data_IF_486764833055
#
_entry.id   IF_486764833055
#
_cell.length_a   1.000
_cell.length_b   1.000
_cell.length_c   1.000
_cell.angle_alpha   90.00
_cell.angle_beta   90.00
_cell.angle_gamma   90.00
#
_symmetry.space_group_name_H-M   'P 1'
#
loop_
_entity.id
_entity.type
_entity.pdbx_description
1 polymer ?
#
# COMPACT_ATOMS: atom_id res chain seq x y z
N UNK A 1 -2.49 -24.90 14.61
CA UNK A 1 -3.76 -24.17 14.92
C UNK A 1 -3.99 -22.90 14.39
N UNK A 2 -4.94 -23.32 13.58
CA UNK A 2 -5.67 -21.44 12.74
C UNK A 2 -6.36 -20.66 13.55
N UNK A 3 -6.38 -19.49 14.50
CA UNK A 3 -6.85 -19.17 14.35
C UNK A 3 -7.89 -18.06 13.53
N UNK A 4 -9.05 -19.10 13.12
CA UNK A 4 -9.91 -18.33 12.25
C UNK A 4 -10.37 -16.88 12.80
N UNK A 5 -10.57 -16.39 11.36
CA UNK A 5 -11.02 -14.46 10.98
C UNK A 5 -12.03 -14.29 12.05
N UNK A 6 -13.12 -15.31 12.09
CA UNK A 6 -14.18 -15.23 12.59
C UNK A 6 -13.86 -14.41 14.31
N UNK A 7 -12.86 -14.84 15.01
CA UNK A 7 -13.05 -14.00 16.66
C UNK A 7 -11.90 -12.79 16.35
N UNK A 8 -11.59 -12.25 15.01
CA UNK A 8 -11.08 -10.70 15.19
C UNK A 8 -12.34 -9.93 15.09
N UNK A 9 -13.70 -10.33 14.44
CA UNK A 9 -14.92 -9.68 14.02
C UNK A 9 -16.04 -9.91 15.30
N UNK A 10 -15.34 -10.73 16.27
CA UNK A 10 -16.67 -10.63 17.09
C UNK A 10 -15.94 -9.79 18.51
N UNK A 11 -14.53 -9.34 18.58
CA UNK A 11 -14.18 -8.19 19.55
C UNK A 11 -14.58 -6.97 18.80
N UNK A 12 -14.59 -6.77 17.92
CA UNK A 12 -14.82 -5.60 17.23
C UNK A 12 -16.90 -5.30 17.10
N UNK A 13 -16.99 -5.76 17.32
CA UNK A 13 -18.69 -5.64 17.11
C UNK A 13 -18.81 -5.43 19.08
N UNK A 14 -18.00 -6.17 19.59
CA UNK A 14 -17.91 -5.83 21.48
C UNK A 14 -17.72 -4.55 22.00
N UNK A 15 -16.99 -4.21 21.14
CA UNK A 15 -16.55 -2.38 21.81
C UNK A 15 -17.15 -1.69 21.18
N UNK A 16 -17.72 -1.31 19.72
CA UNK A 16 -18.50 -0.50 19.24
C UNK A 16 -20.39 -1.01 20.55
N UNK A 17 -21.10 -1.86 20.51
CA UNK A 17 -21.76 -1.48 21.70
C UNK A 17 -21.90 -1.38 23.05
N UNK A 18 -20.30 -1.13 22.99
CA UNK A 18 -19.95 -0.49 25.21
C UNK A 18 -19.95 0.98 24.31
N UNK A 19 -19.61 1.73 23.41
CA UNK A 19 -19.81 3.08 23.26
C UNK A 19 -20.82 3.67 23.05
N UNK A 20 -21.94 2.66 22.75
CA UNK A 20 -23.36 3.09 22.72
C UNK A 20 -24.32 3.15 24.02
N UNK A 21 -23.88 3.04 24.94
CA UNK A 21 -24.24 2.86 26.30
C UNK A 21 -24.01 4.32 27.38
N UNK A 22 -23.25 5.21 26.66
CA UNK A 22 -22.84 6.19 27.45
C UNK A 22 -23.13 7.17 27.23
N UNK A 23 -24.24 6.99 26.23
CA UNK A 23 -24.54 8.64 25.15
C UNK A 23 -26.00 8.96 26.05
N UNK A 24 -26.53 8.24 26.63
CA UNK A 24 -28.13 8.77 27.09
C UNK A 24 -28.47 8.82 28.38
N UNK A 25 -27.31 9.87 28.87
CA UNK A 25 -28.10 9.48 30.44
C UNK A 25 -27.76 11.46 30.88
N UNK A 26 -27.90 12.02 30.65
CA UNK A 26 -27.92 13.41 30.44
C UNK A 26 -28.83 14.32 29.58
N UNK A 27 -30.29 13.97 29.73
CA UNK A 27 -31.30 14.69 29.42
C UNK A 27 -32.28 14.68 30.03
N UNK A 28 -32.53 15.40 31.36
CA UNK A 28 -33.71 15.98 32.85
C UNK A 28 -33.45 16.92 33.31
N UNK A 29 -33.90 18.60 33.52
CA UNK A 29 -33.61 19.45 33.98
C UNK A 29 -34.26 20.29 34.17
N UNK A 30 -36.12 20.54 34.03
CA UNK A 30 -36.88 21.56 34.02
C UNK A 30 -36.65 22.84 35.03
N UNK A 31 -36.95 23.95 34.16
CA UNK A 31 -37.14 24.76 35.06
C UNK A 31 -38.07 26.48 34.71
N UNK A 32 -38.61 26.69 34.64
CA UNK A 32 -38.99 28.24 33.98
C UNK A 32 -38.67 29.65 34.56
N UNK A 33 -38.72 30.67 34.32
CA UNK A 33 -39.62 32.09 34.84
C UNK A 33 -38.79 33.26 34.99
N UNK A 34 -39.05 33.31 33.89
CA UNK A 34 -38.92 35.22 33.36
C UNK A 34 -38.49 36.17 34.91
N UNK A 35 -37.43 36.87 34.21
CA UNK A 35 -37.96 38.31 34.11
C UNK A 35 -36.57 39.61 34.24
N UNK A 36 -36.35 40.52 33.79
CA UNK A 36 -35.94 42.11 34.01
C UNK A 36 -34.03 41.93 34.20
N UNK A 37 -33.54 42.62 33.46
CA UNK A 37 -33.06 43.75 33.70
C UNK A 37 -31.12 43.63 33.82
N UNK A 38 -30.70 44.51 32.73
CA UNK A 38 -29.37 45.08 32.49
C UNK A 38 -28.15 45.08 32.85
N UNK A 39 -27.21 45.08 31.79
CA UNK A 39 -25.74 45.08 31.38
C UNK A 39 -24.80 44.85 32.55
N UNK A 40 -24.00 43.74 32.07
CA UNK A 40 -22.52 43.37 32.33
C UNK A 40 -21.71 42.32 31.23
N UNK A 41 -20.87 43.27 30.86
CA UNK A 41 -20.02 42.23 30.26
C UNK A 41 -19.38 41.17 31.15
N UNK A 42 -19.34 40.29 30.21
CA UNK A 42 -18.54 38.82 30.81
C UNK A 42 -18.47 38.01 29.48
N UNK A 43 -17.05 37.49 29.43
CA UNK A 43 -16.57 37.02 28.47
C UNK A 43 -17.36 35.76 28.14
N UNK A 44 -18.08 35.07 27.28
CA UNK A 44 -18.53 33.57 26.92
C UNK A 44 -17.25 32.92 26.49
N UNK A 45 -16.71 31.94 26.98
CA UNK A 45 -16.46 31.02 26.28
C UNK A 45 -17.09 30.06 25.93
N UNK A 46 -17.03 30.41 24.44
CA UNK A 46 -17.18 29.19 23.45
C UNK A 46 -16.56 28.57 23.57
N UNK A 47 -17.25 26.55 23.94
CA UNK A 47 -16.56 26.23 23.72
C UNK A 47 -17.36 25.40 22.26
N UNK A 48 -16.51 26.14 21.49
CA UNK A 48 -16.86 25.55 19.76
C UNK A 48 -16.62 24.20 19.82
N UNK A 49 -17.54 23.59 19.21
CA UNK A 49 -17.37 22.13 18.24
C UNK A 49 -17.01 22.80 16.67
N UNK A 50 -15.59 23.19 16.98
CA UNK A 50 -15.35 23.05 15.42
C UNK A 50 -15.52 21.89 14.51
N UNK A 51 -16.74 21.67 14.59
CA UNK A 51 -17.33 21.14 13.03
C UNK A 51 -16.27 21.77 11.90
N UNK A 52 -15.37 21.51 11.73
CA UNK A 52 -14.05 22.10 10.64
C UNK A 52 -14.50 20.92 9.49
N UNK A 53 -15.67 21.40 9.06
CA UNK A 53 -15.59 21.08 7.63
C UNK A 53 -14.53 21.40 6.34
N UNK A 54 -14.17 20.26 5.90
CA UNK A 54 -12.85 20.72 5.94
C UNK A 54 -13.08 21.50 4.55
N UNK A 55 -11.84 22.67 4.42
CA UNK A 55 -12.39 23.92 3.11
C UNK A 55 -12.32 23.32 1.91
N UNK A 56 -12.74 22.82 1.66
CA UNK A 56 -12.71 21.59 0.32
C UNK A 56 -11.38 21.05 -0.57
N UNK A 57 -10.58 21.07 0.55
CA UNK A 57 -9.12 19.89 0.44
C UNK A 57 -9.24 18.65 0.21
N UNK A 58 -8.97 17.97 -0.74
CA UNK A 58 -8.74 16.81 -0.98
C UNK A 58 -7.07 16.30 -0.44
N UNK A 59 -7.04 14.97 -0.52
CA UNK A 59 -5.94 13.91 0.23
C UNK A 59 -5.52 13.25 -1.33
N UNK A 60 -4.52 13.44 -2.02
CA UNK A 60 -4.13 13.11 -3.09
C UNK A 60 -3.25 11.89 -3.29
N UNK A 61 -3.81 10.80 -4.08
CA UNK A 61 -2.71 9.72 -3.83
C UNK A 61 -2.57 9.30 -4.96
N UNK A 62 -1.14 9.52 -5.55
CA UNK A 62 -0.79 9.02 -6.84
C UNK A 62 -0.74 7.77 -6.67
N UNK A 63 -0.89 6.78 -8.28
CA UNK A 63 -0.37 5.88 -8.98
C UNK A 63 0.56 5.75 -9.47
N UNK A 64 1.26 4.44 -9.80
CA UNK A 64 2.10 4.43 -10.75
C UNK A 64 2.00 2.99 -11.37
N UNK A 65 2.63 2.50 -12.44
CA UNK A 65 2.26 1.22 -12.96
C UNK A 65 1.75 0.83 -14.01
N UNK A 66 1.80 -0.61 -14.49
CA UNK A 66 1.75 -0.54 -16.34
C UNK A 66 0.21 -1.07 -16.14
N UNK A 67 -0.45 -0.50 -17.35
CA UNK A 67 -1.74 -0.25 -17.31
C UNK A 67 -1.77 -1.14 -18.54
N UNK A 68 -0.66 -0.74 -19.55
CA UNK A 68 -0.25 -1.22 -21.08
C UNK A 68 1.12 -1.98 -20.95
N UNK A 69 1.12 -3.00 -22.12
CA UNK A 69 2.33 -3.74 -22.16
C UNK A 69 2.38 -5.47 -21.32
N UNK A 70 3.58 -6.10 -21.08
CA UNK A 70 3.52 -7.45 -20.94
C UNK A 70 3.12 -7.39 -19.46
N UNK A 71 3.21 -6.36 -18.85
CA UNK A 71 2.93 -6.38 -17.31
C UNK A 71 1.64 -5.96 -16.41
N UNK A 72 0.74 -5.70 -17.69
CA UNK A 72 -0.64 -4.88 -17.91
C UNK A 72 -1.30 -5.46 -16.75
N UNK A 73 -1.90 -6.89 -16.85
CA UNK A 73 -2.43 -7.46 -16.14
C UNK A 73 -2.19 -7.41 -14.40
N UNK A 74 -1.11 -7.27 -13.89
CA UNK A 74 -0.59 -6.69 -12.60
C UNK A 74 -1.12 -5.29 -12.45
N UNK A 75 -0.65 -4.44 -12.85
CA UNK A 75 -0.87 -2.71 -12.58
C UNK A 75 -2.53 -2.94 -12.80
N UNK A 76 -2.79 -3.10 -14.31
CA UNK A 76 -4.50 -2.88 -13.89
C UNK A 76 -5.44 -3.49 -12.89
N UNK A 77 -4.87 -4.99 -12.24
CA UNK A 77 -5.30 -5.08 -11.25
C UNK A 77 -5.28 -4.26 -10.02
N UNK A 78 -3.97 -3.73 -9.20
CA UNK A 78 -3.53 -2.75 -8.58
C UNK A 78 -4.45 -1.46 -8.70
N UNK A 79 -4.30 -1.09 -9.54
CA UNK A 79 -5.07 0.39 -9.88
C UNK A 79 -6.41 0.22 -9.69
N UNK A 80 -7.02 -0.81 -10.07
CA UNK A 80 -8.72 -1.05 -9.80
C UNK A 80 -8.57 -1.55 -8.28
N UNK A 81 -7.87 -2.23 -7.71
CA UNK A 81 -8.07 -1.78 -6.25
C UNK A 81 -7.93 -1.01 -5.56
N UNK A 82 -6.80 -0.09 -6.05
CA UNK A 82 -6.69 1.09 -5.29
C UNK A 82 -8.26 2.32 -5.50
N UNK A 83 -8.58 2.43 -6.49
CA UNK A 83 -9.70 2.77 -7.02
C UNK A 83 -10.74 2.24 -5.63
N UNK A 84 -11.28 0.69 -5.86
CA UNK A 84 -12.27 0.78 -5.10
C UNK A 84 -11.73 1.05 -3.55
N UNK A 85 -10.86 0.95 -3.11
CA UNK A 85 -10.67 1.22 -1.65
C UNK A 85 -10.69 3.01 -1.48
N UNK A 86 -10.48 3.77 -2.79
CA UNK A 86 -10.85 5.12 -2.47
C UNK A 86 -12.03 5.41 -2.32
N UNK A 87 -13.05 4.86 -3.18
CA UNK A 87 -14.51 4.37 -3.17
C UNK A 87 -14.66 4.82 -1.94
N UNK A 88 -14.49 3.13 -1.24
CA UNK A 88 -15.07 2.88 -0.03
C UNK A 88 -14.69 3.86 1.21
N UNK A 89 -13.03 4.51 0.90
CA UNK A 89 -12.73 5.48 1.85
C UNK A 89 -14.10 6.76 1.86
N UNK A 90 -13.75 7.23 0.49
CA UNK A 90 -14.82 8.20 0.30
C UNK A 90 -16.20 8.10 0.98
N UNK A 91 -16.81 6.68 0.50
CA UNK A 91 -18.24 6.80 1.27
C UNK A 91 -18.21 6.80 2.67
N UNK A 92 -17.20 6.49 3.38
CA UNK A 92 -17.01 6.27 5.23
C UNK A 92 -17.05 7.26 5.17
N UNK A 93 -16.63 8.88 4.44
CA UNK A 93 -16.33 10.29 4.88
C UNK A 93 -15.51 10.61 4.92
N UNK A 94 -14.39 9.84 4.10
CA UNK A 94 -13.21 10.20 3.57
C UNK A 94 -11.89 9.97 4.87
N UNK A 95 -10.76 10.48 5.19
CA UNK A 95 -9.17 10.13 6.34
C UNK A 95 -9.49 11.47 6.52
N UNK A 96 -10.41 11.60 8.09
CA UNK A 96 -10.37 13.04 9.15
C UNK A 96 -11.22 13.75 8.27
N UNK A 97 -12.05 14.04 7.52
CA UNK A 97 -13.16 14.74 6.71
C UNK A 97 -12.86 14.98 5.41
N UNK A 98 -11.40 14.25 4.87
CA UNK A 98 -11.43 15.07 3.53
C UNK A 98 -11.34 13.51 2.63
N UNK A 99 -11.79 14.37 1.38
CA UNK A 99 -12.22 13.05 0.58
C UNK A 99 -10.56 12.83 -0.29
N UNK A 100 -10.26 11.77 -0.50
CA UNK A 100 -9.08 11.07 -1.23
C UNK A 100 -9.72 11.16 -2.67
N UNK A 101 -8.45 11.92 -3.58
CA UNK A 101 -8.26 11.93 -4.58
C UNK A 101 -7.15 11.15 -5.49
N UNK A 102 -7.24 9.77 -6.43
CA UNK A 102 -6.89 9.03 -6.79
C UNK A 102 -6.21 9.41 -8.47
N UNK A 103 -4.80 9.24 -8.60
CA UNK A 103 -5.05 9.42 -9.49
C UNK A 103 -3.77 8.33 -10.37
N UNK A 104 -4.08 7.69 -11.25
CA UNK A 104 -3.11 6.90 -11.83
C UNK A 104 -2.44 6.59 -13.15
N UNK A 105 -1.18 6.83 -13.49
CA UNK A 105 -0.39 6.73 -14.27
C UNK A 105 0.47 5.37 -15.17
N UNK A 106 0.23 5.29 -16.28
CA UNK A 106 0.98 4.23 -17.01
C UNK A 106 2.39 4.28 -17.57
N UNK A 107 3.18 3.74 -16.23
CA UNK A 107 4.80 3.39 -16.87
C UNK A 107 5.41 2.26 -18.10
N UNK A 108 4.16 1.13 -18.06
CA UNK A 108 4.64 0.16 -18.82
C UNK A 108 5.73 -0.84 -18.44
N UNK A 109 6.11 -0.69 -17.15
CA UNK A 109 7.15 -1.55 -16.45
C UNK A 109 8.49 -1.01 -17.24
N UNK A 110 8.35 0.29 -17.37
CA UNK A 110 9.79 0.98 -18.04
C UNK A 110 10.43 2.42 -16.90
N UNK A 111 11.22 2.31 -16.68
CA UNK A 111 12.17 2.80 -15.40
C UNK A 111 11.71 4.80 -16.40
N UNK A 112 11.97 4.77 -16.86
CA UNK A 112 11.86 6.61 -17.66
C UNK A 112 10.48 6.61 -17.70
N UNK A 113 9.89 5.93 -18.19
CA UNK A 113 8.37 6.50 -17.83
C UNK A 113 7.95 6.48 -16.33
N UNK A 114 8.26 5.21 -15.96
CA UNK A 114 8.21 5.65 -14.51
C UNK A 114 8.58 6.94 -13.51
N UNK A 115 9.29 7.17 -13.54
CA UNK A 115 10.30 8.65 -13.59
C UNK A 115 9.35 9.75 -13.87
N UNK A 116 8.25 9.82 -15.38
CA UNK A 116 7.92 10.61 -15.90
C UNK A 116 6.69 10.80 -15.25
N UNK A 117 6.24 9.61 -15.22
CA UNK A 117 4.58 9.33 -14.39
C UNK A 117 5.06 10.07 -13.11
N UNK A 118 5.77 9.86 -12.03
CA UNK A 118 6.31 10.59 -10.36
C UNK A 118 6.17 11.79 -11.17
N UNK A 119 7.08 13.06 -11.92
CA UNK A 119 7.07 13.96 -12.25
C UNK A 119 5.57 14.87 -12.20
N UNK A 120 5.11 13.80 -12.95
CA UNK A 120 3.33 14.23 -13.58
C UNK A 120 2.50 14.35 -12.02
N UNK A 121 2.56 13.21 -11.40
CA UNK A 121 1.93 13.35 -10.71
C UNK A 121 2.06 14.17 -9.52
N UNK A 122 3.34 14.29 -9.35
CA UNK A 122 3.84 15.68 -8.26
C UNK A 122 3.68 16.68 -8.77
N UNK A 123 3.58 17.24 -10.04
CA UNK A 123 2.72 18.28 -10.78
C UNK A 123 1.36 18.68 -10.26
N UNK A 124 0.99 17.42 -10.47
CA UNK A 124 -0.71 17.54 -10.14
C UNK A 124 -1.14 18.14 -7.94
N UNK A 125 0.33 17.67 -7.50
CA UNK A 125 0.43 17.77 -6.10
C UNK A 125 0.24 16.48 -5.13
N UNK A 126 0.15 15.37 -5.75
CA UNK A 126 0.25 13.70 -5.02
C UNK A 126 0.75 14.09 -3.64
N UNK A 127 0.41 13.94 -2.05
CA UNK A 127 0.89 13.89 -1.21
C UNK A 127 1.57 12.34 -0.75
N UNK A 128 1.63 11.30 -1.48
CA UNK A 128 1.58 9.91 -1.55
C UNK A 128 1.31 9.24 -2.65
N UNK A 129 2.35 8.16 -2.76
CA UNK A 129 2.86 7.44 -3.93
C UNK A 129 2.57 5.92 -3.45
N UNK A 130 1.34 5.55 -3.86
CA UNK A 130 1.02 3.95 -4.21
C UNK A 130 1.90 3.37 -5.37
N UNK A 131 2.77 2.59 -5.49
CA UNK A 131 3.78 2.61 -6.90
C UNK A 131 5.16 2.07 -6.28
N UNK A 132 5.90 1.91 -7.64
CA UNK A 132 5.28 1.18 -8.59
C UNK A 132 5.31 0.09 -8.74
N UNK A 133 4.26 -1.08 -9.41
CA UNK A 133 3.85 -1.87 -9.49
C UNK A 133 5.33 -3.09 -9.55
N UNK A 134 6.12 -2.84 -11.00
CA UNK A 134 7.22 -4.28 -11.38
C UNK A 134 8.46 -3.58 -10.29
N UNK A 135 9.44 -4.15 -10.46
CA UNK A 135 10.72 -4.20 -9.40
C UNK A 135 11.82 -2.83 -9.87
N UNK A 136 11.99 -2.85 -11.11
CA UNK A 136 12.65 -2.14 -11.79
C UNK A 136 12.29 -0.49 -11.63
N UNK A 137 10.95 -0.48 -12.51
CA UNK A 137 10.33 0.88 -12.36
C UNK A 137 10.52 1.25 -10.67
N UNK A 138 10.17 0.41 -10.08
CA UNK A 138 10.27 1.16 -8.51
C UNK A 138 11.19 1.42 -7.89
N UNK A 139 12.55 0.94 -8.27
CA UNK A 139 14.06 1.41 -7.73
C UNK A 139 14.15 3.04 -8.28
N UNK A 140 14.32 2.79 -9.67
CA UNK A 140 14.26 4.21 -10.51
C UNK A 140 13.24 5.34 -9.63
N UNK A 141 12.27 4.88 -9.33
CA UNK A 141 11.52 5.77 -8.76
C UNK A 141 11.81 6.19 -6.97
N UNK A 142 12.46 5.57 -6.34
CA UNK A 142 12.54 5.38 -4.83
C UNK A 142 13.60 5.86 -4.62
N UNK A 143 14.85 6.78 -5.62
CA UNK A 143 15.47 7.72 -5.52
C UNK A 143 15.17 8.96 -5.73
N UNK A 144 13.70 9.50 -6.15
CA UNK A 144 13.71 9.97 -6.43
C UNK A 144 12.54 10.51 -5.46
N UNK A 145 11.83 9.37 -5.10
CA UNK A 145 10.74 10.32 -3.72
C UNK A 145 11.54 10.86 -2.63
N UNK A 146 12.71 9.40 -2.58
CA UNK A 146 13.60 10.10 -1.18
C UNK A 146 14.41 11.21 -1.46
N UNK A 147 14.81 11.92 -2.81
CA UNK A 147 15.07 13.02 -2.54
C UNK A 147 14.25 14.07 -2.50
N UNK A 148 12.98 13.96 -2.41
CA UNK A 148 11.54 14.74 -2.36
C UNK A 148 11.11 14.28 -1.02
N UNK A 149 11.24 13.59 -0.17
CA UNK A 149 10.65 13.50 1.34
C UNK A 149 9.43 13.04 1.10
N UNK A 150 9.17 12.23 -0.22
CA UNK A 150 7.44 11.59 -0.18
C UNK A 150 7.81 10.43 -0.27
N UNK A 151 6.31 9.99 1.05
CA UNK A 151 6.41 8.84 1.15
C UNK A 151 5.66 7.85 -0.12
N UNK A 152 6.28 7.21 -0.09
CA UNK A 152 6.06 5.35 -1.23
C UNK A 152 5.97 3.93 -0.50
N UNK A 153 4.64 3.73 -1.01
CA UNK A 153 4.82 2.15 -0.67
C UNK A 153 4.22 1.20 -2.14
N UNK A 154 4.94 0.23 -2.17
CA UNK A 154 4.83 -0.21 -3.40
C UNK A 154 4.07 -1.21 -2.95
N UNK A 155 3.02 -2.24 -3.94
CA UNK A 155 1.84 -3.22 -3.79
C UNK A 155 2.57 -4.70 -3.98
N UNK A 156 3.62 -4.54 -4.67
CA UNK A 156 4.16 -5.77 -5.49
C UNK A 156 5.40 -5.67 -5.99
N UNK A 157 6.37 -4.94 -6.16
CA UNK A 157 7.89 -4.42 -6.32
C UNK A 157 8.39 -4.99 -5.49
N UNK A 158 8.83 -6.30 -5.37
CA UNK A 158 9.36 -7.43 -4.74
C UNK A 158 11.11 -7.67 -4.16
N UNK A 159 11.84 -6.65 -4.87
CA UNK A 159 13.10 -6.51 -4.58
C UNK A 159 13.46 -6.12 -3.33
N UNK A 160 14.41 -6.44 -2.79
CA UNK A 160 15.19 -5.82 -1.72
C UNK A 160 15.53 -4.07 -1.98
N UNK A 161 15.88 -4.28 -2.68
CA UNK A 161 16.48 -2.51 -3.83
C UNK A 161 15.90 -1.53 -3.39
N UNK A 162 14.28 -2.12 -3.51
CA UNK A 162 13.43 -0.93 -3.41
C UNK A 162 12.88 -0.08 -2.49
N UNK A 163 13.38 -1.06 -0.94
CA UNK A 163 13.60 -0.38 0.85
C UNK A 163 14.70 0.24 1.26
N UNK A 164 15.40 0.43 -0.01
CA UNK A 164 16.55 0.92 0.20
C UNK A 164 16.70 2.33 1.35
N UNK A 165 15.61 3.32 0.79
CA UNK A 165 15.62 4.26 1.32
C UNK A 165 14.31 4.64 2.47
N UNK A 166 14.63 5.07 3.59
CA UNK A 166 13.92 5.00 4.63
C UNK A 166 12.27 5.46 4.37
N UNK A 167 12.18 6.19 3.47
CA UNK A 167 10.72 6.96 2.66
C UNK A 167 9.62 5.74 1.85
N UNK A 168 10.55 4.47 1.77
CA UNK A 168 10.09 3.36 1.07
C UNK A 168 9.55 1.98 1.63
N UNK A 169 8.28 1.74 1.87
CA UNK A 169 7.76 0.84 2.11
C UNK A 169 7.12 -0.30 0.87
N UNK A 170 7.13 -1.84 1.82
CA UNK A 170 6.94 -2.62 0.65
C UNK A 170 5.99 -3.70 1.10
N UNK A 171 4.71 -3.39 0.56
CA UNK A 171 3.21 -4.39 1.14
C UNK A 171 3.35 -6.02 0.50
N UNK A 172 4.01 -6.06 -0.32
CA UNK A 172 4.45 -7.68 -0.65
C UNK A 172 5.73 -8.26 -0.08
N UNK A 173 5.70 -9.46 0.06
CA UNK A 173 7.03 -10.51 0.19
C UNK A 173 8.18 -10.17 -0.53
N UNK A 174 9.07 -10.27 -0.36
CA UNK A 174 10.82 -9.81 -1.10
C UNK A 174 10.97 -11.08 -1.90
N UNK A 175 11.87 -10.99 -3.11
CA UNK A 175 12.34 -12.08 -3.44
C UNK A 175 12.89 -12.78 -3.19
N UNK A 176 14.32 -12.41 -1.99
CA UNK A 176 14.78 -13.67 -1.60
C UNK A 176 13.56 -14.75 -0.49
N UNK A 177 13.02 -14.07 -0.04
CA UNK A 177 11.97 -15.14 0.44
C UNK A 177 11.17 -16.00 -1.09
N UNK A 178 10.53 -15.33 -1.69
CA UNK A 178 10.09 -16.30 -2.49
C UNK A 178 10.94 -17.27 -3.15
N UNK A 179 12.10 -16.99 -3.54
CA UNK A 179 13.19 -17.97 -3.53
C UNK A 179 13.37 -19.54 -2.46
N UNK A 180 13.81 -18.34 -1.50
CA UNK A 180 14.12 -19.42 -0.34
C UNK A 180 12.48 -20.28 -0.58
N UNK A 181 11.55 -20.10 -0.61
CA UNK A 181 9.87 -21.17 0.00
C UNK A 181 9.92 -21.55 -1.11
N UNK A 182 10.01 -21.35 -2.46
CA UNK A 182 10.10 -22.36 -3.60
C UNK A 182 11.31 -23.43 -3.68
N UNK A 183 12.14 -23.31 -3.30
CA UNK A 183 13.25 -24.35 -3.14
C UNK A 183 13.01 -24.95 -1.77
N UNK A 184 12.60 -24.96 -0.27
CA UNK A 184 11.93 -25.60 0.24
C UNK A 184 10.62 -26.10 0.10
N UNK A 185 9.63 -25.44 -0.37
CA UNK A 185 8.38 -26.53 -0.93
C UNK A 185 9.09 -27.53 -1.59
N UNK A 186 9.77 -27.56 -2.26
CA UNK A 186 10.30 -28.47 -3.39
C UNK A 186 10.94 -29.62 -2.66
N UNK A 187 11.69 -29.04 -2.08
CA UNK A 187 12.56 -30.26 -1.26
C UNK A 187 11.81 -31.01 0.14
N UNK A 188 10.91 -29.86 0.93
CA UNK A 188 9.88 -30.88 2.08
C UNK A 188 9.09 -31.74 1.21
N UNK A 189 8.51 -30.97 0.18
CA UNK A 189 7.25 -32.41 -0.60
C UNK A 189 7.83 -32.95 -1.49
N UNK A 190 9.28 -33.43 -1.44
CA UNK A 190 9.96 -34.49 -2.32
C UNK A 190 9.51 -34.25 -4.10
N UNK A 191 9.06 -32.93 -4.50
CA UNK A 191 8.76 -32.75 -5.91
C UNK A 191 9.84 -33.17 -6.39
N UNK A 192 10.78 -32.65 -6.49
CA UNK A 192 11.90 -33.40 -7.47
C UNK A 192 13.63 -33.69 -6.39
N UNK A 193 14.01 -34.35 -7.37
CA UNK A 193 15.52 -34.63 -7.05
C UNK A 193 16.69 -34.05 -8.09
N UNK A 194 16.11 -33.34 -9.55
CA UNK A 194 17.12 -32.83 -10.02
C UNK A 194 16.00 -31.07 -10.86
N UNK A 195 16.75 -30.04 -10.60
CA UNK A 195 15.50 -29.19 -11.12
C UNK A 195 16.52 -28.54 -12.45
N UNK A 196 15.67 -27.80 -13.37
CA UNK A 196 16.55 -26.53 -14.34
C UNK A 196 15.73 -25.48 -13.82
N UNK A 197 16.19 -24.48 -13.97
CA UNK A 197 16.40 -22.95 -13.52
C UNK A 197 16.19 -22.30 -15.44
N UNK A 198 15.33 -21.42 -15.62
CA UNK A 198 15.00 -20.21 -16.58
C UNK A 198 14.61 -19.29 -16.12
N UNK A 199 15.85 -18.15 -16.37
CA UNK A 199 15.37 -17.08 -15.74
C UNK A 199 15.83 -15.48 -16.99
N UNK A 200 15.06 -14.51 -16.69
CA UNK A 200 15.98 -13.15 -17.07
C UNK A 200 16.51 -12.65 -16.47
N UNK A 201 18.09 -12.70 -16.95
CA UNK A 201 18.85 -12.31 -16.11
C UNK A 201 19.10 -10.73 -16.51
N UNK A 202 18.28 -10.02 -16.89
CA UNK A 202 17.94 -8.60 -17.42
C UNK A 202 17.58 -7.88 -16.72
N UNK A 203 16.00 -8.59 -15.78
CA UNK A 203 15.29 -8.35 -14.97
C UNK A 203 15.92 -8.62 -13.63
N UNK A 204 16.11 -7.35 -12.38
CA UNK A 204 16.26 -7.54 -10.94
C UNK A 204 15.46 -8.45 -10.25
N UNK A 205 13.86 -8.53 -10.39
CA UNK A 205 12.83 -9.44 -9.96
C UNK A 205 13.54 -10.82 -10.46
N UNK A 206 13.48 -11.15 -11.35
CA UNK A 206 14.05 -12.67 -11.87
C UNK A 206 15.24 -13.06 -11.64
N UNK A 207 16.09 -12.31 -11.53
CA UNK A 207 17.58 -12.74 -11.01
C UNK A 207 17.66 -12.74 -9.31
N UNK A 208 16.92 -11.73 -8.96
CA UNK A 208 16.89 -11.89 -7.10
C UNK A 208 16.34 -13.25 -6.74
N UNK A 209 15.28 -13.81 -7.64
CA UNK A 209 14.27 -14.86 -7.06
C UNK A 209 15.33 -16.22 -7.08
N UNK A 210 16.13 -16.21 -8.56
CA UNK A 210 16.95 -17.13 -9.30
C UNK A 210 17.99 -17.46 -7.85
N UNK A 211 18.90 -16.74 -7.67
CA UNK A 211 19.97 -16.37 -6.85
C UNK A 211 19.45 -17.48 -5.29
N UNK A 212 18.39 -16.91 -5.11
CA UNK A 212 18.21 -17.16 -3.71
C UNK A 212 17.89 -18.55 -3.66
N UNK A 213 16.64 -19.18 -4.91
CA UNK A 213 16.27 -20.12 -5.18
C UNK A 213 17.49 -21.21 -5.44
N UNK A 214 18.43 -20.87 -6.10
CA UNK A 214 20.10 -21.97 -6.72
C UNK A 214 20.35 -22.62 -5.26
N UNK A 215 20.67 -20.74 -4.31
CA UNK A 215 21.60 -21.12 -2.80
C UNK A 215 20.81 -22.03 -2.01
N UNK A 216 19.68 -22.04 -2.15
CA UNK A 216 18.98 -22.96 -1.05
C UNK A 216 18.32 -24.28 -1.20
N UNK A 217 18.66 -24.55 -2.66
CA UNK A 217 18.32 -26.04 -3.60
C UNK A 217 19.04 -26.57 -2.82
N UNK A 218 20.56 -26.39 -2.98
CA UNK A 218 21.84 -27.12 -2.02
C UNK A 218 21.27 -27.46 -0.41
N UNK A 219 20.69 -26.75 0.25
CA UNK A 219 20.24 -27.55 1.55
C UNK A 219 18.86 -28.17 1.53
N UNK A 220 18.06 -28.51 0.55
CA UNK A 220 16.97 -29.31 0.37
C UNK A 220 16.97 -30.21 0.07
N UNK A 221 18.14 -30.76 -0.79
CA UNK A 221 18.78 -32.39 -0.91
C UNK A 221 18.15 -32.44 -2.48
N UNK A 222 17.81 -31.18 -2.94
CA UNK A 222 17.50 -31.81 -4.86
C UNK A 222 19.06 -30.74 -5.40
N UNK A 223 19.36 -30.78 -6.49
CA UNK A 223 20.25 -30.70 -7.36
C UNK A 223 19.37 -30.08 -8.81
N UNK A 224 20.26 -28.35 -9.03
CA UNK A 224 19.77 -27.45 -9.55
C UNK A 224 20.74 -28.32 -10.85
N UNK A 225 20.55 -28.66 -11.99
CA UNK A 225 21.41 -29.45 -13.44
C UNK A 225 21.72 -28.02 -14.22
N UNK A 226 20.63 -27.32 -14.13
CA UNK A 226 20.81 -26.40 -15.13
C UNK A 226 20.28 -24.86 -15.44
N UNK A 227 21.08 -24.37 -15.10
CA UNK A 227 20.54 -22.42 -15.37
C UNK A 227 20.94 -21.75 -16.43
N UNK A 228 20.07 -21.36 -17.13
CA UNK A 228 19.58 -20.91 -18.39
C UNK A 228 19.47 -19.48 -18.41
N UNK A 229 20.26 -18.69 -18.54
CA UNK A 229 19.48 -16.98 -18.61
C UNK A 229 18.92 -16.82 -19.81
N UNK A 230 18.32 -15.55 -19.70
CA UNK A 230 17.63 -15.26 -21.26
C UNK A 230 17.90 -13.70 -20.75
N UNK A 231 17.27 -12.87 -21.98
CA UNK A 231 16.69 -11.33 -21.44
C UNK A 231 15.53 -11.03 -22.04
N UNK A 232 15.31 -9.85 -21.93
CA UNK A 232 13.74 -9.61 -22.53
C UNK A 232 13.47 -9.14 -23.96
N UNK A 233 15.23 -9.29 -24.78
CA UNK A 233 15.07 -8.75 -25.93
C UNK A 233 15.78 -10.24 -27.11
N UNK A 234 15.75 -11.15 -26.19
CA UNK A 234 16.34 -12.51 -26.79
C UNK A 234 15.14 -13.73 -27.50
#
# INVERSE_FOLDING_TARGET
>A
MSRGLGDVYKRQAVSMFLAAALAVGTFAGCGSSADTGSTGSAASTESGSTDSAADGSVFKIGGIGPTTGAAAIYGSAVMNAAQIAVDEINEAGGINGYQVEFKAEDDQSDAEKSVNAYNSLKDWGMQVLMGTVTTTPCIAVADKTAEDGMFEITPSASSTDVIENDNVFQACFTDPNLGTASAQYIGENKLATKVAVIYDSSDVYSSGIEATFVKEAANQGFEVVAEEAFTADS
#
